data_IF_775421709991
#
_entry.id   IF_775421709991
#
_cell.length_a   1.000
_cell.length_b   1.000
_cell.length_c   1.000
_cell.angle_alpha   90.00
_cell.angle_beta   90.00
_cell.angle_gamma   90.00
#
_symmetry.space_group_name_H-M   'P 1'
#
loop_
_entity.id
_entity.type
_entity.pdbx_description
1 polymer ?
#
# COMPACT_ATOMS: atom_id res chain seq x y z
N UNK A 1 -26.76 -8.58 -8.99
CA UNK A 1 -26.05 -7.07 -9.04
C UNK A 1 -27.63 -5.81 -8.84
N UNK A 2 -27.70 -5.95 -7.74
CA UNK A 2 -29.03 -4.88 -7.64
C UNK A 2 -28.70 -4.21 -6.30
N UNK A 3 -28.84 -2.74 -5.93
CA UNK A 3 -29.15 -2.10 -4.69
C UNK A 3 -28.40 -1.34 -4.39
N UNK A 4 -27.43 -0.59 -4.65
CA UNK A 4 -26.66 0.74 -3.97
C UNK A 4 -27.35 1.71 -4.49
N UNK A 5 -27.89 2.92 -3.70
CA UNK A 5 -28.38 3.82 -3.77
C UNK A 5 -30.00 4.44 -3.30
N UNK A 6 -30.26 3.91 -2.14
CA UNK A 6 -31.48 4.80 -1.47
C UNK A 6 -30.76 5.75 -0.44
N UNK A 7 -30.12 6.93 -0.11
CA UNK A 7 -29.81 7.18 1.51
C UNK A 7 -29.22 8.50 1.18
N UNK A 8 -30.53 9.04 1.33
CA UNK A 8 -29.91 10.96 1.29
C UNK A 8 -31.03 11.45 1.08
N UNK A 9 -32.29 11.04 1.30
CA UNK A 9 -33.50 12.18 1.75
C UNK A 9 -34.16 12.19 3.04
N UNK A 10 -33.52 11.51 3.93
CA UNK A 10 -34.13 11.86 5.24
C UNK A 10 -33.64 12.82 6.71
N UNK A 11 -32.69 13.68 6.12
CA UNK A 11 -32.23 14.77 7.09
C UNK A 11 -32.52 16.20 7.20
N UNK A 12 -33.64 16.41 5.53
CA UNK A 12 -34.51 17.41 5.67
C UNK A 12 -36.03 18.21 6.40
N UNK A 13 -36.58 16.90 7.23
CA UNK A 13 -37.46 17.23 8.37
C UNK A 13 -37.66 17.58 9.97
N UNK A 14 -36.47 17.46 10.35
CA UNK A 14 -36.17 17.85 11.77
C UNK A 14 -36.37 19.60 11.89
N UNK A 15 -36.30 20.48 10.71
CA UNK A 15 -36.00 22.01 11.05
C UNK A 15 -37.75 22.93 11.15
N UNK A 16 -39.04 22.04 11.32
CA UNK A 16 -39.99 22.68 11.05
C UNK A 16 -40.46 22.79 12.28
N UNK A 17 -40.38 23.33 13.59
CA UNK A 17 -41.27 23.89 14.42
C UNK A 17 -40.19 24.16 15.44
N UNK A 18 -39.58 24.90 15.26
CA UNK A 18 -39.60 26.04 16.48
C UNK A 18 -40.45 26.84 16.71
N UNK A 19 -41.49 26.82 17.98
CA UNK A 19 -42.63 28.01 18.10
C UNK A 19 -41.84 29.04 18.65
N UNK A 20 -42.28 30.56 18.28
CA UNK A 20 -41.69 31.50 18.94
C UNK A 20 -42.14 31.80 20.07
N UNK A 21 -41.47 31.51 21.31
CA UNK A 21 -41.90 32.04 22.35
C UNK A 21 -42.00 33.71 22.09
N UNK A 22 -43.23 34.03 22.26
CA UNK A 22 -43.37 35.20 22.57
C UNK A 22 -43.00 36.19 24.20
N UNK A 23 -41.90 36.36 24.39
CA UNK A 23 -42.17 37.11 25.49
C UNK A 23 -43.15 38.17 25.91
N UNK A 24 -44.10 38.18 26.63
CA UNK A 24 -44.76 38.93 26.41
C UNK A 24 -44.59 39.48 28.10
N UNK A 25 -43.59 40.42 27.90
CA UNK A 25 -43.32 41.37 29.41
C UNK A 25 -44.38 42.80 29.36
N UNK A 26 -45.69 42.63 29.44
CA UNK A 26 -46.60 44.12 30.57
C UNK A 26 -47.01 43.22 31.64
N UNK A 27 -46.31 43.27 32.62
CA UNK A 27 -46.88 44.10 33.91
C UNK A 27 -47.62 44.99 33.72
N UNK A 28 -48.70 45.01 33.93
CA UNK A 28 -49.69 46.27 34.03
C UNK A 28 -49.13 46.41 35.51
N UNK A 29 -49.52 47.55 35.91
CA UNK A 29 -49.17 47.93 37.18
C UNK A 29 -49.96 48.35 38.37
N UNK A 30 -49.96 47.12 39.32
CA UNK A 30 -50.78 47.51 40.46
C UNK A 30 -50.59 48.73 41.17
N UNK A 31 -51.44 49.49 41.55
CA UNK A 31 -51.57 50.42 42.21
C UNK A 31 -50.10 50.52 43.35
N UNK A 32 -49.16 51.52 43.05
CA UNK A 32 -48.37 51.76 44.83
C UNK A 32 -47.25 51.39 44.61
N UNK A 33 -46.56 51.16 43.32
CA UNK A 33 -45.02 50.65 43.72
C UNK A 33 -44.82 51.99 42.85
N UNK A 34 -43.40 53.03 43.41
CA UNK A 34 -42.15 53.77 42.56
C UNK A 34 -41.55 52.91 42.10
N UNK A 35 -41.19 52.63 41.05
CA UNK A 35 -40.07 51.38 40.53
C UNK A 35 -39.07 52.79 39.90
N UNK A 36 -37.84 52.65 40.53
CA UNK A 36 -36.38 53.72 40.22
C UNK A 36 -36.10 53.10 38.68
N UNK A 37 -35.69 53.91 38.12
CA UNK A 37 -34.83 53.00 36.38
C UNK A 37 -33.88 51.99 37.13
N UNK A 38 -34.11 51.00 36.93
CA UNK A 38 -33.36 49.78 36.53
C UNK A 38 -32.76 50.14 35.63
N UNK A 39 -31.62 50.10 35.80
CA UNK A 39 -30.54 50.57 34.87
C UNK A 39 -30.16 49.46 33.88
N UNK A 40 -30.14 49.41 32.83
CA UNK A 40 -30.60 48.89 31.57
C UNK A 40 -28.96 48.25 31.50
N UNK A 41 -29.01 46.52 32.25
CA UNK A 41 -28.01 45.89 31.65
C UNK A 41 -27.64 46.28 30.29
N UNK A 42 -26.47 46.26 29.96
CA UNK A 42 -25.69 46.11 29.21
C UNK A 42 -25.73 44.50 28.32
N UNK A 43 -26.84 44.14 26.85
CA UNK A 43 -27.21 43.05 26.90
C UNK A 43 -26.08 42.05 26.35
N UNK A 44 -26.37 40.88 26.85
CA UNK A 44 -25.25 39.80 25.78
C UNK A 44 -24.53 40.36 25.17
N UNK A 45 -25.03 40.54 23.80
CA UNK A 45 -24.46 41.29 22.19
C UNK A 45 -23.46 42.17 22.57
N UNK A 46 -23.23 43.20 23.68
CA UNK A 46 -22.31 44.04 23.76
C UNK A 46 -21.01 43.47 24.41
N UNK A 47 -21.29 42.48 25.17
CA UNK A 47 -19.68 41.63 25.40
C UNK A 47 -19.45 41.13 24.91
N UNK A 48 -20.70 39.92 23.79
CA UNK A 48 -19.58 39.41 22.38
C UNK A 48 -19.11 39.99 21.50
N UNK A 49 -19.90 41.51 21.19
CA UNK A 49 -19.28 42.39 20.23
C UNK A 49 -17.51 43.21 21.14
N UNK A 50 -17.70 43.29 22.32
CA UNK A 50 -16.44 43.30 22.83
C UNK A 50 -15.22 42.41 22.81
N UNK A 51 -16.12 40.73 23.28
CA UNK A 51 -14.76 39.68 23.07
C UNK A 51 -14.44 39.38 21.99
N UNK A 52 -15.19 39.80 20.75
CA UNK A 52 -14.59 39.32 19.25
C UNK A 52 -13.79 40.56 18.82
N UNK A 53 -13.58 41.30 19.59
CA UNK A 53 -12.24 42.06 19.03
C UNK A 53 -11.07 41.45 19.33
N UNK A 54 -10.75 41.50 20.69
CA UNK A 54 -9.05 41.09 21.58
C UNK A 54 -9.29 39.43 20.61
N UNK A 55 -10.29 38.67 20.64
CA UNK A 55 -10.32 37.60 19.72
C UNK A 55 -9.84 37.24 18.48
N UNK A 56 -10.28 38.50 17.42
CA UNK A 56 -9.88 38.86 16.09
C UNK A 56 -8.53 39.23 16.19
N UNK A 57 -8.28 39.98 17.15
CA UNK A 57 -6.55 40.33 17.31
C UNK A 57 -5.92 39.30 17.38
N UNK A 58 -5.91 38.44 18.41
CA UNK A 58 -5.20 37.33 19.01
C UNK A 58 -4.69 36.35 17.66
N UNK A 59 -6.04 36.08 17.06
CA UNK A 59 -6.12 35.02 15.65
C UNK A 59 -5.46 35.92 14.37
N UNK A 60 -5.61 37.00 14.45
CA UNK A 60 -4.69 37.72 13.52
C UNK A 60 -2.86 37.78 14.04
N UNK A 61 -2.46 37.94 15.16
CA UNK A 61 -1.29 37.93 15.22
C UNK A 61 -0.93 36.32 15.17
N UNK A 62 -1.42 35.17 15.22
CA UNK A 62 -1.12 33.72 15.38
C UNK A 62 -1.25 33.85 13.88
N UNK A 63 -2.39 33.57 13.15
CA UNK A 63 -2.88 32.97 11.59
C UNK A 63 -2.57 34.35 10.52
N UNK A 64 -2.19 35.41 10.48
CA UNK A 64 -1.92 36.43 9.80
C UNK A 64 -1.38 36.23 9.06
N UNK A 65 -0.87 36.96 7.54
CA UNK A 65 -0.07 37.29 6.48
C UNK A 65 1.04 37.40 7.03
N UNK A 66 2.04 36.75 6.55
CA UNK A 66 3.53 37.27 6.86
C UNK A 66 4.30 35.19 6.77
N UNK A 67 5.83 35.43 7.05
CA UNK A 67 6.28 34.13 6.93
C UNK A 67 5.84 32.88 7.66
N UNK A 68 5.57 32.31 7.20
CA UNK A 68 4.63 30.79 7.29
C UNK A 68 5.25 30.15 7.78
N UNK A 69 6.79 29.41 7.84
CA UNK A 69 8.02 29.21 8.62
C UNK A 69 8.14 28.86 10.30
N UNK A 70 7.67 30.26 10.88
CA UNK A 70 7.65 30.29 12.42
C UNK A 70 6.46 30.52 13.23
N UNK A 71 5.08 30.17 12.94
CA UNK A 71 4.19 30.38 12.98
C UNK A 71 3.06 29.24 13.55
N UNK A 72 3.20 28.41 15.00
CA UNK A 72 2.94 27.41 15.63
C UNK A 72 1.65 26.81 15.00
N UNK A 73 0.77 27.37 14.59
CA UNK A 73 -0.72 27.21 14.23
C UNK A 73 -0.30 25.99 12.87
N UNK A 74 0.83 26.72 11.68
CA UNK A 74 1.42 26.58 10.48
C UNK A 74 1.80 25.24 10.52
N UNK A 75 2.89 25.19 11.85
CA UNK A 75 3.81 23.99 12.12
C UNK A 75 2.79 22.55 12.10
N UNK A 76 1.68 22.93 13.27
CA UNK A 76 1.13 21.91 13.81
C UNK A 76 0.00 21.51 12.41
N UNK A 77 -0.38 22.35 11.65
CA UNK A 77 -1.10 21.34 9.72
C UNK A 77 0.06 21.30 9.35
N UNK A 78 1.08 21.33 9.24
CA UNK A 78 2.33 20.80 8.34
C UNK A 78 3.00 19.27 8.97
N UNK A 79 2.63 19.39 10.35
CA UNK A 79 2.86 17.82 10.97
C UNK A 79 1.82 17.24 10.47
N UNK A 80 0.73 17.43 10.25
CA UNK A 80 -0.51 16.42 9.74
C UNK A 80 -0.04 16.10 8.11
N UNK A 81 0.31 16.81 7.51
CA UNK A 81 0.83 16.46 6.13
C UNK A 81 1.70 15.67 5.91
N UNK A 82 2.30 15.27 6.77
CA UNK A 82 3.46 13.92 6.66
C UNK A 82 2.65 12.93 6.70
N UNK A 83 1.45 12.53 7.69
CA UNK A 83 0.17 11.38 7.10
C UNK A 83 -0.26 11.08 5.91
N UNK A 84 -0.59 12.17 5.66
CA UNK A 84 -1.20 12.81 3.95
C UNK A 84 -0.02 11.83 2.99
N UNK A 85 1.06 12.27 3.09
CA UNK A 85 2.12 11.65 2.07
C UNK A 85 2.43 10.37 2.73
N UNK A 86 2.25 9.48 3.81
CA UNK A 86 2.68 8.26 4.10
C UNK A 86 1.42 7.68 3.67
N UNK A 87 0.10 8.03 3.58
CA UNK A 87 -0.83 7.35 3.42
C UNK A 87 -1.52 7.30 1.92
N UNK A 88 -0.97 8.63 0.99
CA UNK A 88 -0.43 8.45 -0.19
C UNK A 88 0.05 7.73 -1.21
N UNK A 89 1.42 7.16 -0.44
CA UNK A 89 2.65 6.26 -0.42
C UNK A 89 2.59 5.02 -0.31
N UNK A 90 1.62 4.39 0.85
CA UNK A 90 1.17 3.47 0.66
C UNK A 90 -0.04 3.10 0.26
N UNK A 91 -0.65 3.88 -0.74
CA UNK A 91 -1.59 3.31 -1.52
C UNK A 91 -1.45 3.52 -2.98
N UNK A 92 0.11 4.32 -3.33
CA UNK A 92 0.48 3.88 -4.43
C UNK A 92 1.31 2.52 -4.65
N UNK A 93 2.23 2.21 -3.38
CA UNK A 93 2.97 1.32 -3.13
C UNK A 93 1.86 -0.46 -3.37
N UNK A 94 0.60 -0.43 -3.11
CA UNK A 94 -0.16 -1.34 -3.29
C UNK A 94 -0.95 -1.15 -4.85
N UNK A 95 -1.48 0.05 -5.32
CA UNK A 95 -1.69 0.11 -6.77
C UNK A 95 -0.73 -0.62 -7.81
N UNK A 96 0.55 -0.61 -7.35
CA UNK A 96 2.10 -1.01 -8.05
C UNK A 96 2.18 -2.35 -8.08
N UNK A 97 1.77 -3.09 -6.62
CA UNK A 97 2.26 -4.54 -6.29
C UNK A 97 0.61 -4.89 -7.04
N UNK A 98 -0.50 -4.23 -7.09
CA UNK A 98 -1.41 -5.10 -7.66
C UNK A 98 -1.44 -4.98 -9.30
N UNK A 99 -1.12 -3.73 -9.60
CA UNK A 99 -0.23 -4.03 -11.36
C UNK A 99 0.54 -5.01 -12.04
N UNK A 100 1.41 -5.21 -11.06
CA UNK A 100 2.70 -6.34 -11.09
C UNK A 100 2.08 -7.26 -10.92
N UNK A 101 0.73 -7.94 -9.99
CA UNK A 101 0.63 -9.04 -9.86
C UNK A 101 -0.27 -9.23 -10.77
N UNK A 102 -1.03 -8.17 -11.55
CA UNK A 102 -1.85 -8.62 -12.68
C UNK A 102 -1.13 -8.61 -14.29
N UNK A 103 -0.37 -8.07 -13.98
CA UNK A 103 0.91 -8.45 -15.37
C UNK A 103 1.41 -9.66 -15.09
N UNK A 104 1.72 -10.23 -14.02
CA UNK A 104 2.19 -11.37 -13.59
C UNK A 104 0.94 -12.91 -13.94
N UNK A 105 -0.39 -12.61 -13.11
CA UNK A 105 -1.47 -13.13 -13.87
C UNK A 105 -1.40 -13.41 -15.48
N UNK A 106 -1.76 -12.64 -15.66
CA UNK A 106 -1.11 -12.18 -17.62
C UNK A 106 -0.28 -13.42 -17.98
N UNK A 107 0.67 -13.44 -17.57
CA UNK A 107 1.65 -14.19 -18.20
C UNK A 107 1.87 -15.75 -17.93
N UNK A 108 1.38 -15.81 -16.69
CA UNK A 108 0.53 -17.72 -16.35
C UNK A 108 -0.81 -17.73 -16.93
N UNK A 109 -1.44 -17.01 -17.15
CA UNK A 109 -2.48 -17.44 -17.82
C UNK A 109 -2.66 -17.41 -19.57
N UNK A 110 -1.78 -16.69 -19.89
CA UNK A 110 -1.19 -16.74 -21.77
C UNK A 110 0.22 -17.95 -22.30
N UNK A 111 1.28 -18.22 -20.94
CA UNK A 111 2.46 -19.08 -21.23
C UNK A 111 1.44 -20.38 -21.28
N UNK A 112 1.96 -21.06 -22.30
CA UNK A 112 2.05 -22.89 -22.47
C UNK A 112 2.60 -23.22 -21.54
N UNK A 113 2.51 -23.83 -20.62
CA UNK A 113 3.28 -24.39 -19.04
C UNK A 113 4.50 -25.46 -19.89
N UNK A 114 5.08 -25.92 -19.17
CA UNK A 114 6.62 -26.89 -19.49
C UNK A 114 5.79 -28.06 -19.31
N UNK A 115 5.34 -28.60 -20.74
CA UNK A 115 4.70 -29.96 -20.79
C UNK A 115 6.26 -31.44 -20.45
N UNK A 116 7.43 -31.18 -20.58
CA UNK A 116 8.12 -31.23 -19.99
C UNK A 116 8.81 -31.40 -18.41
N UNK A 117 8.88 -32.22 -17.71
CA UNK A 117 8.90 -32.46 -16.45
C UNK A 117 10.36 -32.90 -16.68
N UNK A 118 11.72 -32.65 -16.38
CA UNK A 118 12.84 -33.07 -15.96
C UNK A 118 12.71 -34.02 -15.14
N UNK A 119 12.81 -34.94 -15.16
CA UNK A 119 13.24 -35.98 -13.66
C UNK A 119 14.52 -36.01 -13.31
N UNK A 120 15.21 -36.04 -12.16
CA UNK A 120 16.40 -36.47 -11.55
C UNK A 120 16.98 -38.09 -12.12
N UNK A 121 16.00 -39.28 -11.91
CA UNK A 121 16.10 -39.86 -12.42
C UNK A 121 14.98 -40.45 -13.58
N UNK A 122 15.57 -40.85 -14.56
CA UNK A 122 14.31 -40.98 -15.86
C UNK A 122 14.33 -42.79 -15.55
N UNK A 123 15.30 -43.67 -14.88
CA UNK A 123 15.03 -45.10 -14.80
C UNK A 123 13.87 -45.24 -13.93
N UNK A 124 13.02 -44.56 -13.48
CA UNK A 124 11.68 -44.30 -12.33
C UNK A 124 10.61 -45.08 -13.36
N UNK A 125 10.74 -44.32 -14.50
CA UNK A 125 9.69 -44.98 -15.41
C UNK A 125 10.07 -46.37 -15.83
N UNK A 126 10.60 -46.93 -15.68
CA UNK A 126 10.86 -48.48 -15.22
C UNK A 126 11.04 -49.31 -13.96
N UNK A 127 11.02 -48.29 -12.98
CA UNK A 127 10.57 -49.15 -11.72
C UNK A 127 9.11 -49.83 -11.09
N UNK A 128 10.22 -51.63 -11.37
CA UNK A 128 8.28 -52.58 -10.94
C UNK A 128 8.80 -53.23 -9.97
N UNK A 129 7.48 -54.54 -10.09
CA UNK A 129 8.17 -55.38 -8.73
C UNK A 129 9.34 -55.89 -9.47
N UNK A 130 10.43 -57.01 -8.72
CA UNK A 130 10.97 -57.24 -9.03
C UNK A 130 11.11 -59.11 -9.86
N UNK A 131 9.72 -59.26 -9.68
CA UNK A 131 8.89 -60.52 -10.14
C UNK A 131 7.42 -60.76 -10.64
N UNK A 132 7.39 -61.78 -11.22
CA UNK A 132 5.99 -61.76 -12.06
C UNK A 132 5.31 -60.47 -13.39
N UNK A 133 6.20 -60.18 -13.14
CA UNK A 133 6.11 -58.86 -14.80
C UNK A 133 5.97 -59.20 -16.07
N UNK A 134 4.55 -59.52 -16.51
CA UNK A 134 4.67 -59.46 -17.60
C UNK A 134 5.36 -58.97 -18.63
N UNK A 135 5.73 -59.58 -19.82
CA UNK A 135 6.25 -59.21 -21.18
C UNK A 135 5.60 -57.80 -21.79
N UNK A 136 6.38 -56.68 -21.80
CA UNK A 136 6.20 -55.38 -22.56
C UNK A 136 5.19 -54.60 -21.20
N UNK A 137 5.83 -55.00 -20.11
CA UNK A 137 4.80 -54.32 -18.70
C UNK A 137 5.83 -52.45 -18.62
N UNK A 138 6.87 -52.26 -19.22
CA UNK A 138 8.06 -51.79 -18.86
C UNK A 138 8.23 -50.75 -20.34
N UNK A 139 8.28 -49.81 -20.55
CA UNK A 139 8.38 -48.57 -21.32
C UNK A 139 9.23 -48.69 -22.20
N UNK A 140 9.69 -48.09 -23.39
CA UNK A 140 10.41 -48.30 -24.22
C UNK A 140 11.33 -46.72 -24.00
N UNK A 141 12.49 -46.79 -23.13
CA UNK A 141 13.28 -45.94 -22.81
C UNK A 141 13.96 -45.70 -24.22
N UNK A 142 14.59 -46.21 -24.96
CA UNK A 142 15.19 -46.22 -25.93
C UNK A 142 15.65 -44.56 -26.13
N UNK A 143 14.30 -43.74 -26.76
CA UNK A 143 14.35 -42.00 -26.87
C UNK A 143 15.05 -41.28 -25.94
N UNK A 144 14.90 -41.63 -24.51
CA UNK A 144 15.30 -41.35 -23.33
C UNK A 144 16.99 -41.42 -23.13
N UNK A 145 17.03 -42.35 -23.25
CA UNK A 145 18.46 -42.83 -23.71
C UNK A 145 19.39 -42.14 -24.52
N UNK A 146 18.66 -42.08 -25.79
CA UNK A 146 19.63 -40.97 -26.98
C UNK A 146 19.75 -39.51 -27.04
N UNK A 147 18.50 -38.90 -25.75
CA UNK A 147 18.35 -38.01 -25.60
C UNK A 147 19.91 -37.53 -24.70
N UNK A 148 19.92 -38.56 -23.60
CA UNK A 148 20.57 -38.21 -22.20
C UNK A 148 22.05 -38.55 -22.90
N UNK A 149 22.23 -39.29 -23.90
CA UNK A 149 23.53 -39.88 -24.46
C UNK A 149 24.05 -38.33 -25.38
N UNK A 150 23.19 -38.05 -25.88
CA UNK A 150 23.44 -36.46 -27.04
C UNK A 150 23.77 -35.44 -25.61
N UNK A 151 23.31 -34.92 -25.01
CA UNK A 151 23.80 -34.18 -24.00
C UNK A 151 24.75 -34.71 -23.33
N UNK A 152 24.97 -35.57 -22.87
CA UNK A 152 26.60 -36.02 -22.22
C UNK A 152 27.53 -35.90 -23.63
N UNK A 153 27.58 -36.27 -24.86
CA UNK A 153 28.46 -36.07 -25.35
C UNK A 153 28.45 -34.44 -26.00
N UNK A 154 27.80 -33.83 -26.20
CA UNK A 154 27.24 -32.37 -26.44
C UNK A 154 28.31 -31.64 -24.82
N UNK A 155 27.67 -32.15 -23.40
CA UNK A 155 28.57 -31.59 -22.15
C UNK A 155 30.26 -31.85 -22.35
N UNK A 156 30.77 -33.29 -22.84
CA UNK A 156 31.83 -33.71 -22.82
C UNK A 156 32.67 -32.84 -23.86
N UNK A 157 32.25 -32.58 -25.07
CA UNK A 157 32.62 -31.76 -26.06
C UNK A 157 33.13 -30.94 -25.95
N UNK A 158 32.05 -29.84 -24.84
CA UNK A 158 32.25 -28.54 -24.01
C UNK A 158 33.69 -28.44 -23.48
N UNK A 159 33.40 -29.40 -22.11
CA UNK A 159 34.43 -29.82 -21.65
C UNK A 159 35.84 -29.79 -22.22
N UNK A 160 35.76 -30.71 -23.44
CA UNK A 160 37.39 -30.64 -24.07
C UNK A 160 37.53 -29.45 -24.90
N UNK A 161 36.22 -28.69 -25.28
CA UNK A 161 37.26 -27.45 -25.73
C UNK A 161 37.00 -26.64 -24.69
N UNK A 162 36.74 -26.34 -23.34
CA UNK A 162 37.19 -25.48 -22.38
C UNK A 162 38.75 -25.91 -22.07
N UNK A 163 38.99 -27.53 -22.18
CA UNK A 163 39.92 -28.03 -21.78
C UNK A 163 41.40 -27.20 -22.76
N UNK A 164 40.84 -27.06 -24.01
CA UNK A 164 41.82 -26.71 -24.86
C UNK A 164 41.83 -25.28 -25.00
N UNK A 165 41.12 -24.36 -25.00
CA UNK A 165 40.95 -23.04 -24.59
C UNK A 165 41.29 -22.73 -23.29
N UNK A 166 42.38 -23.35 -22.18
CA UNK A 166 42.50 -23.73 -20.78
C UNK A 166 41.30 -22.56 -20.02
N UNK A 167 40.18 -22.45 -20.70
CA UNK A 167 39.05 -22.15 -20.23
C UNK A 167 38.33 -22.57 -18.99
N UNK A 168 38.99 -23.38 -18.08
CA UNK A 168 38.50 -24.03 -17.28
C UNK A 168 37.55 -23.13 -15.97
N UNK A 169 36.34 -23.68 -16.26
CA UNK A 169 36.05 -22.42 -14.60
C UNK A 169 36.73 -22.32 -13.33
N UNK A 170 36.88 -23.94 -13.01
CA UNK A 170 38.10 -24.09 -11.51
C UNK A 170 38.97 -23.69 -11.72
N UNK A 171 40.16 -23.56 -12.91
CA UNK A 171 41.04 -22.67 -12.83
C UNK A 171 41.20 -21.28 -13.32
N UNK A 172 40.18 -20.56 -13.20
CA UNK A 172 39.80 -19.17 -13.76
C UNK A 172 39.95 -18.31 -12.21
N UNK A 173 40.70 -17.11 -11.55
CA UNK A 173 40.47 -16.74 -10.56
C UNK A 173 38.69 -16.12 -10.73
N UNK A 174 38.48 -16.03 -9.63
CA UNK A 174 37.00 -15.73 -9.25
C UNK A 174 36.77 -14.41 -10.10
N UNK A 175 35.85 -14.00 -10.89
CA UNK A 175 35.72 -12.69 -11.31
C UNK A 175 34.62 -11.95 -10.76
N UNK A 176 34.14 -12.06 -9.51
CA UNK A 176 32.84 -11.44 -8.90
C UNK A 176 33.47 -10.44 -8.03
N UNK A 177 32.49 -9.45 -8.23
CA UNK A 177 33.17 -8.41 -6.87
C UNK A 177 32.82 -8.87 -5.82
N UNK A 178 33.94 -9.24 -4.58
CA UNK A 178 33.89 -9.69 -3.31
C UNK A 178 33.33 -8.63 -2.48
N UNK A 179 32.54 -9.09 -1.84
CA UNK A 179 32.01 -7.61 -0.83
C UNK A 179 33.23 -7.53 -0.13
N UNK A 180 33.67 -6.05 -0.12
CA UNK A 180 34.62 -5.34 0.18
C UNK A 180 35.48 -5.93 1.69
N UNK A 181 36.47 -6.49 1.83
CA UNK A 181 37.33 -6.87 2.71
C UNK A 181 38.26 -7.77 3.27
N UNK A 182 38.28 -8.81 2.16
CA UNK A 182 39.42 -10.02 2.40
C UNK A 182 40.07 -10.32 0.98
N UNK A 183 41.51 -9.61 0.88
CA UNK A 183 42.50 -10.01 0.27
C UNK A 183 43.02 -11.26 0.74
N UNK A 184 42.92 -12.34 -0.08
CA UNK A 184 43.79 -13.28 0.09
C UNK A 184 43.77 -14.26 -1.38
N UNK A 185 44.81 -13.72 -2.43
CA UNK A 185 45.30 -14.61 -3.50
C UNK A 185 45.06 -16.17 -2.42
N UNK A 186 44.52 -17.40 -3.28
CA UNK A 186 44.55 -18.70 -3.20
C UNK A 186 45.58 -19.06 -4.35
N UNK A 187 46.32 -19.20 -4.89
CA UNK A 187 47.05 -20.35 -5.96
C UNK A 187 46.93 -21.57 -6.04
#
# INVERSE_FOLDING_TARGET
MQAFRRSAAQTARAVARQQTKRYAHHEAPAAGSIKYPEEEKLGTGFFMAMSLIPIGYLMFQFAGPGNYEHKYLTRVINSYDGYRKDAAHIAALHTDALEQAAADRNLFANTQRAQNVTLRFPEILNTGAPHNVPAGHYADMSQVIAKYEKEAYEANAKKLQQIKDNAVPSEQPFKGNLPTGVETVLM
#
